data_IF_557934033129
#
_entry.id   IF_557934033129
#
_cell.length_a   1.000
_cell.length_b   1.000
_cell.length_c   1.000
_cell.angle_alpha   90.00
_cell.angle_beta   90.00
_cell.angle_gamma   90.00
#
_symmetry.space_group_name_H-M   'P 1'
#
loop_
_entity.id
_entity.type
_entity.pdbx_description
1 polymer ?
#
# COMPACT_ATOMS: atom_id res chain seq x y z
N UNK A 1 -15.66 2.78 6.98
CA UNK A 1 -14.60 2.19 6.50
C UNK A 1 -14.22 2.31 4.69
N UNK A 2 -13.33 2.71 4.50
CA UNK A 2 -12.93 3.39 3.37
C UNK A 2 -11.81 2.11 2.83
N UNK A 3 -12.24 1.77 1.65
CA UNK A 3 -11.20 1.10 1.25
C UNK A 3 -10.75 1.53 -0.28
N UNK A 4 -9.43 1.29 -0.23
CA UNK A 4 -8.09 1.81 -1.30
C UNK A 4 -7.49 0.52 -1.91
N UNK A 5 -7.64 -0.02 -3.21
CA UNK A 5 -7.09 -0.56 -3.95
C UNK A 5 -5.56 0.02 -4.74
N UNK A 6 -4.76 -0.42 -4.62
CA UNK A 6 -3.53 -0.18 -4.81
C UNK A 6 -2.58 -1.48 -5.94
N UNK A 7 -2.76 -0.98 -7.55
CA UNK A 7 -2.57 -1.97 -8.54
C UNK A 7 -1.09 -1.71 -8.84
N UNK A 8 -0.35 -3.18 -8.58
CA UNK A 8 0.91 -3.86 -8.48
C UNK A 8 0.96 -4.06 -10.10
N UNK A 9 0.19 -4.07 -11.13
CA UNK A 9 0.30 -4.44 -12.17
C UNK A 9 1.17 -3.28 -12.97
N UNK A 10 0.73 -2.18 -12.47
CA UNK A 10 1.40 -0.85 -12.86
C UNK A 10 2.83 -0.01 -11.95
N UNK A 11 3.43 -1.37 -11.15
CA UNK A 11 4.35 -0.23 -9.86
C UNK A 11 5.22 -1.27 -10.56
N UNK A 12 6.54 -0.55 -11.01
CA UNK A 12 8.21 -1.20 -10.63
C UNK A 12 8.69 -0.53 -9.61
N UNK A 13 8.33 -0.03 -9.22
CA UNK A 13 9.43 0.79 -8.05
C UNK A 13 8.67 1.37 -6.98
N UNK A 14 9.51 1.85 -5.57
CA UNK A 14 8.84 3.06 -4.97
C UNK A 14 7.97 4.18 -5.57
N UNK A 15 8.56 4.75 -6.44
CA UNK A 15 8.51 6.13 -6.57
C UNK A 15 6.31 5.74 -7.55
N UNK A 16 6.41 4.81 -8.17
CA UNK A 16 5.20 4.59 -8.72
C UNK A 16 4.28 4.46 -7.93
N UNK A 17 4.87 4.12 -6.54
CA UNK A 17 3.74 3.37 -5.60
C UNK A 17 3.45 4.68 -4.46
N UNK A 18 4.18 5.30 -4.54
CA UNK A 18 3.68 6.89 -3.87
C UNK A 18 3.26 7.50 -4.92
N UNK A 19 3.37 7.29 -5.82
CA UNK A 19 2.45 8.29 -6.74
C UNK A 19 1.38 7.91 -6.48
N UNK A 20 0.83 6.53 -7.12
CA UNK A 20 -0.59 6.19 -7.01
C UNK A 20 -1.33 6.19 -5.62
N UNK A 21 -0.61 5.91 -4.30
CA UNK A 21 -0.65 6.06 -3.26
C UNK A 21 -1.47 7.29 -2.77
N UNK A 22 -0.69 8.75 -3.49
CA UNK A 22 -0.81 9.82 -3.44
C UNK A 22 -2.19 10.26 -4.24
N UNK A 23 -2.08 9.85 -5.10
CA UNK A 23 -3.87 10.10 -5.61
C UNK A 23 -4.84 9.36 -5.33
N UNK A 24 -4.38 8.36 -5.13
CA UNK A 24 -6.07 7.68 -4.32
C UNK A 24 -6.33 8.04 -2.47
N UNK A 25 -5.18 8.17 -2.25
CA UNK A 25 -5.80 8.81 -0.55
C UNK A 25 -5.79 10.65 -0.44
N UNK A 26 -5.39 11.14 -1.82
CA UNK A 26 -5.55 12.61 -1.77
C UNK A 26 -4.55 13.33 -0.70
N UNK A 27 -3.47 12.71 -0.84
CA UNK A 27 -2.31 13.03 0.03
C UNK A 27 -1.80 14.27 -0.41
N UNK A 28 -1.25 15.46 0.50
CA UNK A 28 -0.66 16.57 0.66
C UNK A 28 0.69 16.67 0.11
N UNK A 29 0.79 17.57 -1.42
CA UNK A 29 1.94 17.77 -1.97
C UNK A 29 3.18 17.51 -0.75
N UNK A 30 3.33 17.72 0.33
CA UNK A 30 4.34 17.83 1.34
C UNK A 30 4.66 16.40 1.71
N UNK A 31 3.98 15.38 1.10
CA UNK A 31 4.01 13.61 1.42
C UNK A 31 5.76 13.86 1.11
N UNK A 32 6.62 12.61 1.97
CA UNK A 32 7.59 12.38 1.56
C UNK A 32 8.28 11.67 1.02
N UNK A 33 7.48 11.09 0.53
CA UNK A 33 7.77 9.40 -0.88
C UNK A 33 8.33 8.73 0.28
N UNK A 34 8.45 8.12 1.13
CA UNK A 34 9.06 6.96 2.41
C UNK A 34 7.99 6.33 3.38
N UNK A 35 8.77 5.52 3.32
CA UNK A 35 8.12 4.34 5.01
C UNK A 35 7.65 5.17 5.86
N UNK A 36 8.35 6.01 6.51
CA UNK A 36 8.16 7.01 7.77
C UNK A 36 7.43 8.00 7.33
N UNK A 37 6.97 8.57 6.31
CA UNK A 37 5.90 9.78 5.99
C UNK A 37 4.71 8.55 5.44
N UNK A 38 4.89 7.74 4.96
CA UNK A 38 3.49 6.39 5.03
C UNK A 38 2.80 6.38 6.44
N UNK A 39 3.66 5.87 7.12
CA UNK A 39 2.97 5.38 8.76
C UNK A 39 2.80 6.65 9.57
N UNK A 40 3.10 8.30 8.99
CA UNK A 40 3.17 9.70 9.88
C UNK A 40 1.68 9.39 9.43
N UNK A 41 1.15 9.11 7.66
CA UNK A 41 0.00 9.35 7.05
C UNK A 41 -1.00 8.59 7.94
N UNK A 42 -0.99 7.43 7.95
CA UNK A 42 -1.99 6.93 8.53
C UNK A 42 -2.11 6.98 10.15
N UNK A 43 -1.71 8.02 10.57
CA UNK A 43 -1.92 7.42 12.06
C UNK A 43 -2.17 9.10 12.28
N UNK A 44 -2.10 10.10 11.35
CA UNK A 44 -1.98 11.75 11.16
C UNK A 44 -2.91 12.24 10.24
N UNK A 45 -3.12 12.21 8.81
CA UNK A 45 -3.35 12.49 7.86
C UNK A 45 -4.83 12.00 6.83
N UNK A 46 -4.85 10.89 7.21
CA UNK A 46 -5.79 10.01 6.35
C UNK A 46 -6.58 9.44 7.37
N UNK A 47 -8.34 9.35 6.86
CA UNK A 47 -9.25 9.56 7.11
C UNK A 47 -9.97 7.91 7.36
N UNK A 48 -9.78 7.52 8.50
CA UNK A 48 -10.33 6.42 9.18
C UNK A 48 -11.69 6.27 9.69
N UNK A 49 -12.00 4.96 9.56
CA UNK A 49 -11.29 3.48 9.35
C UNK A 49 -10.95 3.09 7.61
N UNK A 50 -9.59 2.95 8.01
CA UNK A 50 -9.32 2.91 6.54
C UNK A 50 -8.43 1.25 6.16
N UNK A 51 -8.98 0.43 4.82
CA UNK A 51 -8.62 -0.64 4.33
C UNK A 51 -7.90 -1.02 3.24
N UNK A 52 -6.49 -1.11 3.27
CA UNK A 52 -5.50 -0.83 2.16
C UNK A 52 -5.43 -2.25 1.57
N UNK A 53 -5.47 -2.34 0.43
CA UNK A 53 -5.43 -3.54 -0.43
C UNK A 53 -4.21 -3.26 -1.51
N UNK A 54 -3.74 -4.49 -1.74
CA UNK A 54 -2.75 -4.65 -2.83
C UNK A 54 -3.03 -5.66 -3.38
N UNK A 55 -3.53 -5.38 -4.91
CA UNK A 55 -4.02 -6.55 -6.18
C UNK A 55 -2.82 -6.23 -7.37
N UNK A 56 -2.86 -7.80 -7.69
CA UNK A 56 -1.97 -8.09 -9.00
C UNK A 56 -0.76 -7.74 -8.48
N UNK A 57 -0.26 -8.30 -7.76
CA UNK A 57 1.40 -8.31 -7.05
C UNK A 57 1.94 -9.56 -7.25
N UNK A 58 3.31 -8.99 -8.30
CA UNK A 58 4.04 -10.08 -8.57
C UNK A 58 4.80 -11.06 -7.25
N UNK A 59 5.20 -12.54 -7.97
CA UNK A 59 6.23 -12.83 -6.61
C UNK A 59 6.92 -12.07 -6.60
N UNK A 60 7.57 -12.06 -7.37
CA UNK A 60 9.17 -11.19 -7.59
C UNK A 60 9.09 -9.95 -6.76
N UNK A 61 8.27 -9.08 -6.90
CA UNK A 61 7.84 -7.99 -6.28
C UNK A 61 7.76 -7.65 -4.59
N UNK A 62 7.62 -9.55 -3.90
CA UNK A 62 7.28 -9.19 -2.43
C UNK A 62 9.08 -9.16 -1.88
N UNK A 63 9.70 -9.30 -2.71
CA UNK A 63 11.18 -9.22 -2.40
C UNK A 63 11.28 -7.47 -2.37
N UNK A 64 11.10 -6.96 -3.70
CA UNK A 64 11.55 -5.50 -3.93
C UNK A 64 10.57 -4.68 -2.64
N UNK A 65 9.60 -4.76 -2.71
CA UNK A 65 8.78 -4.30 -1.65
C UNK A 65 8.47 -4.65 0.32
N UNK A 66 9.96 -5.53 0.14
CA UNK A 66 9.56 -5.85 1.65
C UNK A 66 9.18 -5.38 2.98
N UNK A 67 9.77 -4.25 2.90
CA UNK A 67 10.07 -2.94 3.83
C UNK A 67 9.20 -2.74 3.47
N UNK A 68 8.14 -2.07 2.77
CA UNK A 68 6.86 -1.45 2.80
C UNK A 68 5.79 -2.36 2.83
N UNK A 69 5.75 -3.76 2.92
CA UNK A 69 4.47 -5.02 3.45
C UNK A 69 4.96 -4.97 5.05
N UNK A 70 6.08 -5.06 5.51
CA UNK A 70 6.27 -5.01 6.58
C UNK A 70 5.85 -3.57 7.64
N UNK A 71 6.15 -2.44 6.78
CA UNK A 71 5.46 -1.21 7.75
C UNK A 71 4.22 -1.30 7.78
N UNK A 72 3.43 -1.74 6.53
CA UNK A 72 1.87 -1.93 6.51
C UNK A 72 1.21 -3.22 7.28
N UNK A 73 2.03 -4.12 7.55
CA UNK A 73 1.36 -5.25 8.57
C UNK A 73 1.33 -4.67 10.01
N UNK A 74 2.49 -4.26 10.35
CA UNK A 74 2.63 -3.50 11.55
C UNK A 74 1.83 -2.08 11.81
N UNK A 75 1.78 -1.23 10.99
CA UNK A 75 0.37 -0.92 11.00
C UNK A 75 -0.70 -1.61 11.22
N UNK A 76 -1.16 -2.16 10.47
CA UNK A 76 -2.27 -3.17 11.07
C UNK A 76 -2.08 -3.69 12.47
N UNK A 77 -1.68 -4.37 12.88
CA UNK A 77 -1.45 -4.57 13.93
C UNK A 77 -1.21 -3.31 15.00
N UNK A 78 -1.08 -2.23 14.68
CA UNK A 78 -0.73 -1.16 15.93
C UNK A 78 -2.07 -0.39 15.77
N UNK A 79 -2.74 -0.33 14.74
CA UNK A 79 -3.70 0.73 14.55
C UNK A 79 -4.73 -0.06 14.70
N UNK A 80 -5.90 0.25 15.43
CA UNK A 80 -7.41 -0.90 15.56
C UNK A 80 -8.58 -0.09 14.61
N UNK A 81 -8.05 1.20 13.81
CA UNK A 81 -8.88 1.34 12.30
C UNK A 81 -8.37 1.69 10.78
N UNK A 82 -7.17 0.83 10.81
CA UNK A 82 -6.55 0.39 9.85
C UNK A 82 -6.92 -0.86 9.57
N UNK A 83 -6.34 -1.38 8.51
CA UNK A 83 -6.52 -3.01 7.94
C UNK A 83 -5.84 -3.03 6.39
N UNK A 84 -5.04 -3.84 6.54
CA UNK A 84 -4.17 -4.27 5.21
C UNK A 84 -4.16 -5.79 4.85
N UNK A 85 -4.29 -5.99 3.50
CA UNK A 85 -3.68 -7.19 2.69
C UNK A 85 -3.22 -6.91 1.38
N UNK A 86 -2.17 -7.98 0.80
CA UNK A 86 -2.06 -8.20 -0.37
C UNK A 86 -2.75 -9.64 -0.82
N UNK A 87 -2.79 -9.47 -2.29
CA UNK A 87 -3.06 -10.16 -2.85
C UNK A 87 -2.26 -10.82 -4.55
N UNK A 88 -1.56 -11.92 -5.02
CA UNK A 88 -0.81 -11.85 -5.85
C UNK A 88 -1.44 -11.79 -7.18
N UNK A 89 -0.88 -11.35 -7.96
CA UNK A 89 -1.67 -12.50 -9.71
C UNK A 89 -1.94 -13.33 -9.71
N UNK A 90 -3.01 -13.69 -10.58
CA UNK A 90 -3.38 -15.33 -10.64
C UNK A 90 -2.69 -15.84 -11.89
N UNK A 91 -1.10 -16.09 -12.35
CA UNK A 91 -1.47 -16.96 -13.67
C UNK A 91 -2.67 -17.87 -13.59
N UNK A 92 -3.15 -17.60 -14.80
CA UNK A 92 -3.98 -18.65 -15.40
C UNK A 92 -3.55 -19.73 -15.55
N UNK A 93 -2.89 -21.07 -15.65
CA UNK A 93 -1.92 -22.11 -16.64
C UNK A 93 -3.19 -22.35 -17.57
N UNK A 94 -2.37 -21.72 -18.53
CA UNK A 94 -2.64 -21.70 -19.69
C UNK A 94 -2.80 -23.45 -20.12
N UNK A 95 -3.63 -24.36 -19.86
CA UNK A 95 -3.99 -25.72 -19.78
C UNK A 95 -3.50 -25.89 -21.76
#
# INVERSE_FOLDING_TARGET
MKTIYIDFAEIGDYEEFYEQLKEKLELPEFFGDNLDALYDSLTGFVKMPLHLEFVNMGVDQLEDFEDLLTTLEDADEELDEFSFAYYLEQYEDEE
#
